data_IF_882401409830
#
_entry.id   IF_882401409830
#
_cell.length_a   1.000
_cell.length_b   1.000
_cell.length_c   1.000
_cell.angle_alpha   90.00
_cell.angle_beta   90.00
_cell.angle_gamma   90.00
#
_symmetry.space_group_name_H-M   'P 1'
#
loop_
_entity.id
_entity.type
_entity.pdbx_description
1 polymer ?
#
# COMPACT_ATOMS: atom_id res chain seq x y z
N UNK A 1 -11.62 -48.27 28.54
CA UNK A 1 -10.53 -48.45 27.49
C UNK A 1 -11.75 -47.02 26.65
N UNK A 2 -12.91 -47.27 26.42
CA UNK A 2 -14.14 -46.07 26.28
C UNK A 2 -13.58 -44.71 26.48
N UNK A 3 -13.78 -44.10 28.13
CA UNK A 3 -13.09 -42.70 28.53
C UNK A 3 -11.66 -42.79 28.09
N UNK A 4 -11.39 -43.11 27.94
CA UNK A 4 -9.52 -42.88 27.37
C UNK A 4 -9.72 -42.98 25.58
N UNK A 5 -10.54 -43.34 24.90
CA UNK A 5 -10.61 -43.32 23.53
C UNK A 5 -11.34 -42.06 23.43
N UNK A 6 -12.51 -41.46 24.06
CA UNK A 6 -13.15 -40.22 24.18
C UNK A 6 -12.20 -38.99 24.29
N UNK A 7 -11.51 -39.33 25.09
CA UNK A 7 -10.40 -38.33 25.61
C UNK A 7 -9.28 -37.87 24.33
N UNK A 8 -8.93 -38.65 23.74
CA UNK A 8 -7.71 -39.12 22.89
C UNK A 8 -8.70 -37.67 21.68
N UNK A 9 -9.79 -38.76 21.04
CA UNK A 9 -10.52 -37.85 20.11
C UNK A 9 -11.08 -36.40 20.43
N UNK A 10 -11.34 -36.25 22.07
CA UNK A 10 -11.60 -34.64 22.44
C UNK A 10 -10.18 -33.45 22.03
N UNK A 11 -8.83 -34.33 22.51
CA UNK A 11 -7.63 -33.41 22.20
C UNK A 11 -6.86 -33.38 20.60
N UNK A 12 -7.55 -34.86 19.81
CA UNK A 12 -7.53 -34.35 18.57
C UNK A 12 -8.46 -33.24 17.42
N UNK A 13 -9.46 -33.28 18.20
CA UNK A 13 -10.06 -32.70 17.82
C UNK A 13 -9.92 -31.24 18.17
N UNK A 14 -9.00 -30.66 19.10
CA UNK A 14 -8.57 -29.01 19.60
C UNK A 14 -7.66 -28.98 19.15
N UNK A 15 -6.79 -29.93 18.38
CA UNK A 15 -5.64 -29.90 17.95
C UNK A 15 -5.37 -29.28 16.12
N UNK A 16 -6.72 -29.71 15.74
CA UNK A 16 -6.99 -29.32 14.64
C UNK A 16 -7.66 -28.04 14.16
N UNK A 17 -8.41 -27.48 15.48
CA UNK A 17 -8.79 -25.82 15.50
C UNK A 17 -7.77 -24.91 15.56
N UNK A 18 -6.33 -25.06 16.00
CA UNK A 18 -5.23 -24.23 15.98
C UNK A 18 -4.47 -23.58 14.38
N UNK A 19 -4.61 -24.45 13.51
CA UNK A 19 -3.67 -24.19 12.10
C UNK A 19 -4.56 -23.57 11.08
N UNK A 20 -5.93 -22.12 11.59
CA UNK A 20 -6.15 -21.38 10.57
C UNK A 20 -5.24 -20.55 10.94
N UNK A 21 -4.30 -20.42 10.17
CA UNK A 21 -3.44 -19.11 9.90
C UNK A 21 -4.59 -17.79 9.52
N UNK A 22 -4.77 -17.19 10.16
CA UNK A 22 -5.59 -15.95 10.03
C UNK A 22 -4.71 -15.33 8.87
N UNK A 23 -4.77 -15.34 7.80
CA UNK A 23 -4.44 -14.48 7.19
C UNK A 23 -5.28 -12.80 7.54
N UNK A 24 -4.59 -11.69 7.39
CA UNK A 24 -5.13 -10.63 8.02
C UNK A 24 -5.74 -10.32 6.49
N UNK A 25 -7.33 -10.08 6.33
CA UNK A 25 -8.31 -9.21 5.91
C UNK A 25 -8.23 -7.70 5.88
N UNK A 26 -8.41 -7.37 5.11
CA UNK A 26 -8.74 -5.91 5.24
C UNK A 26 -9.89 -5.60 3.58
N UNK A 27 -10.37 -4.03 4.43
CA UNK A 27 -11.43 -3.53 3.38
C UNK A 27 -10.69 -3.07 2.38
N UNK A 28 -11.01 -2.71 1.05
CA UNK A 28 -10.63 -2.19 -0.16
C UNK A 28 -11.85 -2.15 -1.10
N UNK A 29 -11.08 -0.57 -1.95
CA UNK A 29 -12.37 -0.80 -3.10
C UNK A 29 -11.18 -1.11 -4.45
N UNK A 30 -11.27 -1.48 -5.10
CA UNK A 30 -10.81 -1.90 -6.66
C UNK A 30 -12.15 -1.76 -7.56
N UNK A 31 -11.38 -2.33 -9.16
CA UNK A 31 -12.05 -2.43 -10.27
C UNK A 31 -12.88 -3.27 -10.24
N UNK A 32 -14.63 -3.31 -10.46
CA UNK A 32 -15.88 -4.25 -10.49
C UNK A 32 -15.05 -5.85 -11.73
N UNK A 33 -14.42 -5.76 -12.59
CA UNK A 33 -14.44 -6.60 -13.48
C UNK A 33 -13.03 -7.53 -13.03
N UNK A 34 -12.46 -6.73 -12.17
CA UNK A 34 -11.18 -7.25 -11.66
C UNK A 34 -11.74 -7.94 -10.23
N UNK A 35 -12.61 -7.54 -9.48
CA UNK A 35 -12.84 -8.15 -8.69
C UNK A 35 -13.79 -9.47 -8.93
N UNK A 36 -14.56 -9.76 -9.75
CA UNK A 36 -15.21 -10.53 -10.17
C UNK A 36 -14.10 -11.37 -10.78
N UNK A 37 -12.83 -11.51 -11.45
CA UNK A 37 -11.89 -12.10 -12.12
C UNK A 37 -11.14 -12.67 -10.66
N UNK A 38 -10.93 -11.90 -9.49
CA UNK A 38 -10.52 -12.52 -8.29
C UNK A 38 -11.29 -13.38 -7.75
N UNK A 39 -12.54 -12.91 -7.56
CA UNK A 39 -13.60 -13.80 -6.95
C UNK A 39 -13.74 -15.28 -7.53
N UNK A 40 -13.53 -15.21 -8.80
CA UNK A 40 -12.64 -16.41 -9.46
C UNK A 40 -12.09 -17.57 -9.32
N UNK A 41 -10.53 -16.75 -9.34
CA UNK A 41 -9.86 -17.44 -9.10
C UNK A 41 -9.42 -17.96 -7.59
N UNK A 42 -9.99 -16.78 -6.83
CA UNK A 42 -9.99 -17.00 -5.18
C UNK A 42 -11.11 -17.08 -4.25
N UNK A 43 -11.82 -17.87 -4.47
CA UNK A 43 -13.25 -17.76 -4.18
C UNK A 43 -13.56 -17.49 -2.51
N UNK A 44 -12.75 -18.21 -2.05
CA UNK A 44 -12.69 -18.19 -0.34
C UNK A 44 -12.07 -16.87 0.28
N UNK A 45 -10.90 -15.80 -0.44
CA UNK A 45 -10.20 -14.79 -0.08
C UNK A 45 -10.60 -13.62 -0.51
N UNK A 46 -11.65 -13.42 -1.26
CA UNK A 46 -12.37 -12.36 -1.32
C UNK A 46 -13.41 -12.63 -1.21
N UNK A 47 -14.39 -11.24 -0.67
CA UNK A 47 -15.65 -11.24 -0.79
C UNK A 47 -15.93 -9.86 -1.61
N UNK A 48 -16.88 -9.52 -2.28
CA UNK A 48 -17.96 -8.63 -3.19
C UNK A 48 -18.56 -8.02 -1.87
N UNK A 49 -18.69 -7.16 -1.05
CA UNK A 49 -19.29 -6.44 -0.41
C UNK A 49 -20.20 -5.25 -1.07
N UNK A 50 -20.18 -5.18 -2.08
CA UNK A 50 -20.90 -3.98 -2.71
C UNK A 50 -20.44 -3.85 -3.94
N UNK A 51 -21.21 -3.31 -5.18
CA UNK A 51 -20.43 -2.78 -6.49
C UNK A 51 -21.39 -2.32 -7.31
N UNK A 52 -20.97 -1.28 -7.86
CA UNK A 52 -21.02 -0.79 -8.98
C UNK A 52 -20.74 -1.20 -10.56
N UNK A 53 -21.32 -0.26 -11.57
CA UNK A 53 -20.51 -0.68 -13.05
C UNK A 53 -19.13 -0.30 -13.00
N UNK A 54 -18.10 0.42 -11.86
CA UNK A 54 -17.41 0.66 -12.24
C UNK A 54 -15.86 0.14 -11.07
N UNK A 55 -16.76 0.05 -9.99
CA UNK A 55 -15.70 -0.50 -8.62
C UNK A 55 -16.80 -1.05 -7.98
N UNK A 56 -15.82 -2.21 -7.51
CA UNK A 56 -15.99 -2.91 -6.40
C UNK A 56 -15.81 -2.46 -4.74
N UNK A 57 -16.71 -2.73 -3.74
CA UNK A 57 -15.94 -2.31 -1.99
C UNK A 57 -15.79 -4.08 -1.89
N UNK A 58 -14.99 -4.61 -1.36
CA UNK A 58 -14.39 -6.00 -1.22
C UNK A 58 -13.70 -5.92 0.40
N UNK A 59 -13.44 -7.00 1.02
CA UNK A 59 -12.94 -7.72 1.79
C UNK A 59 -11.50 -8.57 1.21
N UNK A 60 -10.42 -8.37 1.43
CA UNK A 60 -9.49 -9.10 0.47
C UNK A 60 -8.32 -9.85 1.96
N UNK A 61 -8.16 -10.78 1.59
CA UNK A 61 -6.35 -11.46 2.41
C UNK A 61 -5.43 -11.20 1.74
N UNK A 62 -4.55 -10.86 2.85
CA UNK A 62 -3.16 -10.55 2.11
C UNK A 62 -2.41 -11.46 1.26
N UNK A 63 -2.88 -12.61 1.29
CA UNK A 63 -2.40 -13.34 0.14
C UNK A 63 -3.14 -13.05 -1.59
N UNK A 64 -4.22 -12.44 -1.42
CA UNK A 64 -5.11 -12.21 -2.29
C UNK A 64 -4.44 -11.00 -2.75
N UNK A 65 -3.80 -10.03 -1.73
CA UNK A 65 -3.07 -8.35 -2.01
C UNK A 65 -2.13 -8.81 -2.82
N UNK A 66 -1.29 -9.74 -2.57
CA UNK A 66 -0.10 -10.15 -2.88
C UNK A 66 -0.09 -11.18 -4.33
N UNK A 67 -0.90 -11.47 -4.80
CA UNK A 67 -1.19 -12.02 -5.99
C UNK A 67 -1.72 -10.94 -7.08
N UNK A 68 -2.36 -10.02 -6.73
CA UNK A 68 -2.88 -8.62 -7.40
C UNK A 68 -1.51 -8.10 -7.63
N UNK A 69 -1.00 -7.59 -6.61
CA UNK A 69 0.51 -6.88 -7.03
C UNK A 69 1.52 -7.94 -7.70
N UNK A 70 1.81 -9.07 -7.82
CA UNK A 70 2.50 -10.40 -9.01
C UNK A 70 2.13 -10.22 -10.12
N UNK A 71 0.80 -9.99 -10.07
CA UNK A 71 0.32 -10.19 -11.17
C UNK A 71 0.34 -8.85 -12.27
N UNK A 72 1.39 -7.85 -11.67
CA UNK A 72 1.21 -7.05 -12.88
C UNK A 72 1.87 -6.71 -14.10
N UNK A 73 1.56 -7.03 -15.07
CA UNK A 73 2.36 -7.03 -16.43
C UNK A 73 2.73 -5.70 -16.67
N UNK A 74 1.88 -4.65 -16.78
CA UNK A 74 2.27 -2.99 -16.87
C UNK A 74 0.95 -2.22 -16.34
N UNK A 75 -0.12 -2.69 -16.07
CA UNK A 75 -0.90 -1.51 -15.23
C UNK A 75 -2.11 -2.78 -14.13
N UNK A 76 -1.24 -3.58 -14.06
CA UNK A 76 -2.14 -4.97 -13.03
C UNK A 76 -3.00 -4.27 -11.99
N UNK A 77 -3.99 -5.09 -12.11
CA UNK A 77 -5.64 -4.71 -11.21
C UNK A 77 -4.97 -4.18 -9.94
N UNK A 78 -5.50 -3.11 -9.24
CA UNK A 78 -5.02 -2.92 -7.77
C UNK A 78 -5.93 -2.92 -7.06
N UNK A 79 -6.02 -2.53 -5.67
CA UNK A 79 -6.78 -2.08 -5.27
C UNK A 79 -6.31 -0.82 -4.11
N UNK A 80 -7.26 0.14 -3.57
CA UNK A 80 -7.64 1.08 -2.82
C UNK A 80 -7.94 0.90 -1.18
N UNK A 81 -7.17 0.21 -0.71
CA UNK A 81 -7.36 0.21 1.17
C UNK A 81 -8.24 1.47 1.57
N UNK A 82 -9.34 0.94 2.30
CA UNK A 82 -9.98 1.58 3.07
C UNK A 82 -10.30 1.22 4.73
N UNK A 83 -10.41 1.70 5.34
CA UNK A 83 -10.35 1.87 7.57
C UNK A 83 -11.44 1.08 7.52
N UNK A 84 -12.25 0.80 7.12
CA UNK A 84 -13.32 0.20 7.24
C UNK A 84 -14.21 -0.76 6.06
N UNK A 85 -15.15 -1.15 6.54
CA UNK A 85 -16.41 -1.62 5.37
C UNK A 85 -17.51 -0.43 4.85
N UNK A 86 -17.83 0.46 6.05
CA UNK A 86 -18.27 1.45 5.68
C UNK A 86 -17.75 2.56 4.90
N UNK A 87 -16.25 2.78 5.21
CA UNK A 87 -15.54 3.49 4.11
C UNK A 87 -15.25 3.00 2.85
N UNK A 88 -15.23 1.53 2.22
CA UNK A 88 -15.03 0.80 1.00
C UNK A 88 -16.59 1.03 0.13
N UNK A 89 -17.66 0.86 1.43
CA UNK A 89 -18.74 1.34 0.39
C UNK A 89 -19.38 2.54 0.08
N UNK A 90 -18.97 3.41 0.98
CA UNK A 90 -19.17 5.10 0.96
C UNK A 90 -18.22 5.77 -0.17
N UNK A 91 -17.11 4.83 -0.63
CA UNK A 91 -16.36 5.27 -1.61
C UNK A 91 -16.86 4.64 -3.11
N UNK A 92 -17.45 3.76 -3.26
CA UNK A 92 -18.15 3.87 -4.79
C UNK A 92 -19.06 4.83 -5.07
N UNK A 93 -19.75 5.78 -3.81
CA UNK A 93 -20.49 6.62 -4.02
C UNK A 93 -19.75 7.95 -4.60
N UNK A 94 -18.63 7.95 -4.03
CA UNK A 94 -17.65 9.56 -4.07
C UNK A 94 -17.77 10.26 -5.42
N UNK A 95 -18.33 11.31 -5.71
CA UNK A 95 -18.45 11.86 -6.94
C UNK A 95 -17.04 12.29 -6.90
N UNK A 96 -16.31 12.60 -7.85
CA UNK A 96 -15.42 13.24 -8.66
C UNK A 96 -15.42 14.47 -8.18
N UNK A 97 -14.83 15.10 -7.52
CA UNK A 97 -14.40 16.46 -7.95
C UNK A 97 -13.47 17.12 -8.81
N UNK A 98 -13.74 17.37 -9.76
CA UNK A 98 -13.20 17.68 -11.01
C UNK A 98 -13.14 19.15 -10.76
N UNK A 99 -11.98 19.51 -10.02
CA UNK A 99 -11.35 20.91 -9.59
C UNK A 99 -11.28 21.45 -11.01
N UNK A 100 -11.13 23.25 -11.38
CA UNK A 100 -11.68 23.72 -12.57
C UNK A 100 -9.94 23.70 -13.47
N UNK A 101 -10.37 22.48 -14.63
CA UNK A 101 -9.55 22.95 -15.38
C UNK A 101 -8.27 24.30 -15.53
N UNK A 102 -7.18 24.03 -15.64
CA UNK A 102 -5.89 24.57 -14.86
C UNK A 102 -5.31 24.69 -16.46
N UNK A 103 -4.85 26.05 -17.12
CA UNK A 103 -4.47 26.26 -18.35
C UNK A 103 -2.69 26.09 -17.81
N UNK A 104 -1.85 25.13 -18.61
CA UNK A 104 -0.75 25.24 -18.24
C UNK A 104 -0.18 25.60 -20.18
N UNK A 105 1.03 26.36 -19.50
CA UNK A 105 1.91 26.57 -20.55
C UNK A 105 3.69 26.00 -19.94
N UNK A 106 4.31 26.31 -21.80
CA UNK A 106 5.73 26.39 -20.89
C UNK A 106 6.44 27.34 -21.24
N UNK A 107 6.93 28.23 -20.16
CA UNK A 107 7.32 29.52 -20.55
C UNK A 107 9.04 29.69 -19.82
N UNK A 108 9.21 28.94 -19.27
CA UNK A 108 10.56 28.87 -17.97
C UNK A 108 12.03 27.48 -18.49
N UNK A 109 11.89 27.96 -19.94
CA UNK A 109 12.84 27.49 -21.11
C UNK A 109 14.56 27.42 -19.98
N UNK A 110 14.94 28.47 -20.44
CA UNK A 110 16.18 28.72 -19.95
C UNK A 110 16.40 28.19 -18.10
N UNK A 111 15.53 28.60 -17.20
CA UNK A 111 15.56 28.02 -15.67
C UNK A 111 15.16 27.05 -16.01
N UNK A 112 14.30 25.97 -16.52
CA UNK A 112 14.67 25.08 -16.38
C UNK A 112 16.14 23.94 -16.65
N UNK A 113 16.16 24.81 -18.01
CA UNK A 113 17.76 23.85 -18.29
C UNK A 113 19.07 24.47 -17.33
N UNK A 114 18.44 25.56 -16.36
CA UNK A 114 19.69 25.70 -14.99
C UNK A 114 19.35 24.44 -14.30
N UNK A 115 18.05 23.98 -14.17
CA UNK A 115 17.65 23.23 -12.90
C UNK A 115 18.20 21.69 -13.32
N UNK A 116 18.41 21.71 -14.68
CA UNK A 116 18.74 20.02 -14.85
C UNK A 116 20.24 20.23 -15.52
N UNK A 117 20.38 20.96 -15.77
CA UNK A 117 22.61 21.43 -15.62
C UNK A 117 23.02 20.78 -13.94
N UNK A 118 22.21 20.89 -12.94
CA UNK A 118 22.36 20.80 -11.90
C UNK A 118 22.35 18.98 -11.04
N UNK A 119 21.29 18.89 -11.95
CA UNK A 119 20.93 16.85 -11.69
C UNK A 119 22.60 15.63 -11.95
N UNK A 120 23.02 15.79 -10.12
CA UNK A 120 23.64 14.89 -10.28
C UNK A 120 23.16 13.06 -10.61
N UNK A 121 23.78 12.35 -11.56
CA UNK A 121 23.00 10.70 -11.28
C UNK A 121 24.49 10.38 -10.53
N UNK A 122 25.36 10.58 -9.44
CA UNK A 122 25.94 9.97 -8.73
C UNK A 122 24.57 10.14 -6.98
N UNK A 123 24.39 11.27 -7.14
CA UNK A 123 23.49 11.23 -6.16
C UNK A 123 22.33 10.32 -6.15
N UNK A 124 21.49 10.32 -7.05
CA UNK A 124 20.75 9.28 -7.75
C UNK A 124 20.67 7.69 -7.18
N UNK A 125 22.41 7.56 -7.65
CA UNK A 125 22.67 6.35 -7.41
C UNK A 125 22.46 6.03 -6.18
N UNK A 126 23.75 6.91 -5.20
CA UNK A 126 24.03 6.45 -3.75
C UNK A 126 22.44 6.65 -2.54
N UNK A 127 21.76 7.56 -3.21
CA UNK A 127 20.12 7.55 -2.70
C UNK A 127 19.58 5.85 -3.06
N UNK A 128 19.35 5.53 -4.09
CA UNK A 128 18.98 3.91 -4.52
C UNK A 128 19.48 3.01 -3.49
N UNK A 129 21.15 2.62 -3.78
CA UNK A 129 22.13 2.37 -2.85
C UNK A 129 21.71 1.85 -1.31
N UNK A 130 21.69 3.37 -0.57
CA UNK A 130 21.37 3.73 0.68
C UNK A 130 20.19 2.93 0.98
N UNK A 131 19.38 3.16 0.27
CA UNK A 131 17.53 2.65 0.30
C UNK A 131 17.60 0.97 0.26
N UNK A 132 18.23 0.51 -0.93
CA UNK A 132 18.33 -0.78 -1.21
C UNK A 132 18.78 -1.93 0.09
N UNK A 133 20.15 -0.77 0.80
CA UNK A 133 20.90 -1.84 2.04
C UNK A 133 19.98 -2.18 3.15
N UNK A 134 18.78 -1.33 3.44
CA UNK A 134 17.69 -1.74 4.44
C UNK A 134 17.44 -2.89 4.13
N UNK A 135 17.62 -3.43 3.30
CA UNK A 135 16.94 -4.87 2.72
C UNK A 135 15.52 -5.08 2.67
N UNK A 136 14.46 -4.35 3.59
CA UNK A 136 13.23 -4.13 3.16
C UNK A 136 12.82 -2.82 3.90
N UNK A 137 11.47 -2.18 3.22
CA UNK A 137 11.00 -0.82 3.49
C UNK A 137 9.45 -1.02 4.17
N UNK A 138 9.27 -2.62 4.46
CA UNK A 138 7.69 -2.78 4.47
C UNK A 138 7.36 -2.01 5.86
N UNK A 139 5.99 -1.52 6.07
CA UNK A 139 5.91 -0.41 6.93
C UNK A 139 5.82 -0.73 8.65
N UNK A 140 5.49 -2.20 8.43
CA UNK A 140 5.67 -2.86 10.02
C UNK A 140 6.85 -3.17 10.26
N UNK A 141 8.03 -2.73 9.90
CA UNK A 141 9.64 -3.11 9.91
C UNK A 141 10.33 -2.34 10.35
N UNK A 142 11.07 -2.43 11.76
CA UNK A 142 12.18 -1.02 12.13
C UNK A 142 13.09 -0.36 11.32
N UNK A 143 13.15 -1.20 10.14
CA UNK A 143 13.77 -0.60 8.87
C UNK A 143 13.35 0.01 7.96
N UNK A 144 11.92 0.02 7.96
CA UNK A 144 11.03 1.39 7.05
C UNK A 144 11.04 2.49 8.44
N UNK A 145 11.16 2.77 9.60
CA UNK A 145 11.09 3.70 10.87
C UNK A 145 12.38 4.14 10.54
N UNK A 146 13.28 3.15 10.15
CA UNK A 146 14.69 3.74 10.34
C UNK A 146 15.30 4.92 8.67
N UNK A 147 14.41 3.97 7.59
CA UNK A 147 14.53 4.65 6.31
C UNK A 147 13.61 5.80 6.36
N UNK A 148 12.19 5.98 7.01
CA UNK A 148 12.10 7.64 7.40
C UNK A 148 12.45 8.10 7.98
N UNK A 149 13.67 8.08 9.06
CA UNK A 149 14.38 8.87 9.88
C UNK A 149 15.36 9.72 9.13
N UNK A 150 15.91 8.72 8.38
CA UNK A 150 17.67 8.94 7.21
C UNK A 150 16.76 9.95 6.36
N UNK A 151 15.70 9.35 5.72
CA UNK A 151 15.08 10.92 4.86
C UNK A 151 15.30 11.76 5.50
N UNK A 152 14.59 12.14 6.51
CA UNK A 152 14.22 13.35 6.99
C UNK A 152 15.46 13.76 7.55
N UNK A 153 16.51 13.29 7.81
CA UNK A 153 18.03 13.97 8.10
C UNK A 153 18.74 14.19 6.79
N UNK A 154 18.51 13.56 5.93
CA UNK A 154 19.17 14.00 4.52
C UNK A 154 18.34 15.14 3.76
N UNK A 155 16.72 15.31 4.41
CA UNK A 155 16.20 16.76 3.50
C UNK A 155 16.70 17.93 4.74
N UNK A 156 16.89 17.87 5.72
CA UNK A 156 16.81 18.42 7.19
C UNK A 156 18.45 19.07 6.55
N UNK A 157 19.58 18.01 6.17
CA UNK A 157 20.54 18.84 5.83
C UNK A 157 20.88 19.52 4.29
N UNK A 158 20.41 19.20 3.64
CA UNK A 158 20.15 19.81 1.93
C UNK A 158 18.92 21.01 2.15
N UNK A 159 18.27 21.37 3.14
CA UNK A 159 17.60 23.11 3.57
C UNK A 159 18.80 23.45 4.50
N UNK A 160 19.46 23.22 5.03
CA UNK A 160 20.47 23.76 5.83
C UNK A 160 21.80 24.48 5.25
N UNK A 161 21.81 23.38 4.43
CA UNK A 161 23.25 23.35 3.00
C UNK A 161 22.95 24.57 2.13
N UNK A 162 21.88 24.85 1.73
CA UNK A 162 21.35 25.75 0.78
C UNK A 162 20.82 26.55 1.78
N UNK A 163 20.71 27.08 2.89
CA UNK A 163 20.34 28.49 3.78
C UNK A 163 18.68 28.58 3.42
N UNK A 164 18.00 28.08 2.76
CA UNK A 164 16.13 28.06 2.77
C UNK A 164 15.76 28.08 3.90
N UNK A 165 14.89 28.85 4.29
CA UNK A 165 14.51 28.96 5.69
C UNK A 165 12.90 28.94 5.44
N UNK A 166 12.06 28.81 4.36
CA UNK A 166 10.90 28.64 3.77
C UNK A 166 10.67 26.98 3.71
N UNK A 167 11.50 26.79 4.55
CA UNK A 167 11.44 24.92 3.97
C UNK A 167 11.71 23.72 5.43
N UNK A 168 10.57 23.23 5.64
CA UNK A 168 10.95 22.53 6.73
C UNK A 168 10.22 20.74 6.73
N UNK A 169 10.96 20.06 7.33
CA UNK A 169 10.50 18.62 7.37
C UNK A 169 9.65 18.64 8.51
N UNK A 170 8.60 16.89 8.82
CA UNK A 170 8.07 16.67 9.66
C UNK A 170 7.81 15.31 9.61
N UNK A 171 7.81 14.70 10.19
CA UNK A 171 7.08 12.86 10.20
C UNK A 171 5.83 12.98 10.73
N UNK A 172 5.14 12.62 9.32
CA UNK A 172 3.50 11.82 9.96
C UNK A 172 3.30 10.29 10.02
N UNK A 173 2.52 10.19 11.67
CA UNK A 173 1.94 9.08 11.82
C UNK A 173 0.69 8.60 11.64
N UNK A 174 0.97 7.64 10.08
CA UNK A 174 -0.53 6.67 9.66
C UNK A 174 -1.07 6.07 10.83
N UNK A 175 -2.23 5.76 11.00
CA UNK A 175 -3.01 5.09 11.39
C UNK A 175 -3.96 4.18 10.32
N UNK A 176 -3.53 2.74 10.89
CA UNK A 176 -4.49 1.44 9.75
C UNK A 176 -3.18 1.51 8.63
N UNK A 177 -1.94 1.56 8.83
CA UNK A 177 -0.86 1.00 7.63
C UNK A 177 -1.08 -0.22 7.84
#
# INVERSE_FOLDING_TARGET
MKKIITGILMFLLFAFTGFAQEGNTFYATMDAADAITFKTLYPDDIAILASNDKQAAVLLSEEVAHAIHDNVRTHGPGYIFRASEEKAVQALNQVANRGTQIDYSITEDAFVKECLDLVNGQNIEDDILELQAYGTRYHTKPQAEQAVLNQQAKWDAMIVATGRTDVHTRIYNHVNT
#
